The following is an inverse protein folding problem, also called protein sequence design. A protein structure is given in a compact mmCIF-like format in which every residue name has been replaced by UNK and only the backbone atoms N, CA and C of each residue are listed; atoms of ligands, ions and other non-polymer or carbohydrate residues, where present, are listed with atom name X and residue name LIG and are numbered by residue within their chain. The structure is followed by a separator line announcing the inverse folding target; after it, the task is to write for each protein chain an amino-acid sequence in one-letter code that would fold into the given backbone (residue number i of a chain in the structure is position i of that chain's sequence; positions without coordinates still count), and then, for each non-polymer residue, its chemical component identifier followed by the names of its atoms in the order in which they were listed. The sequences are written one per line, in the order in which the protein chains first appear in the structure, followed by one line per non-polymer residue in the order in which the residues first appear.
data_IF_070996156523
#
_entry.id   IF_070996156523
#
_cell.length_a   1.000
_cell.length_b   1.000
_cell.length_c   1.000
_cell.angle_alpha   90.00
_cell.angle_beta   90.00
_cell.angle_gamma   90.00
#
_symmetry.space_group_name_H-M   'P 1'
#
loop_
_entity.id
_entity.type
_entity.pdbx_description
1 polymer ?
#
# COMPACT_ATOMS: atom_id res chain seq x y z
N UNK A 1 4.01 -6.38 3.47
CA UNK A 1 4.19 -5.39 1.87
C UNK A 1 4.68 -6.38 1.16
N UNK A 2 6.04 -6.96 0.95
CA UNK A 2 6.92 -7.28 -0.26
C UNK A 2 6.11 -8.80 -0.22
N UNK A 3 5.62 -9.43 0.16
CA UNK A 3 4.86 -10.80 0.26
C UNK A 3 3.77 -10.27 -1.08
N UNK A 4 3.06 -9.28 -0.83
CA UNK A 4 1.77 -8.93 -1.48
C UNK A 4 1.93 -8.47 -2.68
N UNK A 5 2.49 -7.86 -2.50
CA UNK A 5 3.54 -7.07 -4.31
C UNK A 5 4.01 -8.31 -5.02
N UNK A 6 4.51 -9.44 -4.50
CA UNK A 6 5.52 -10.19 -5.16
C UNK A 6 4.46 -11.08 -5.51
N UNK A 7 3.12 -11.45 -4.63
CA UNK A 7 2.53 -12.39 -4.87
C UNK A 7 1.86 -12.11 -6.26
N UNK A 8 1.47 -10.24 -6.59
CA UNK A 8 0.56 -9.99 -7.52
C UNK A 8 1.34 -9.97 -8.63
N UNK A 9 2.64 -9.50 -8.74
CA UNK A 9 3.87 -9.80 -9.69
C UNK A 9 4.44 -10.80 -10.13
N UNK A 10 4.53 -12.14 -9.66
CA UNK A 10 4.50 -13.46 -9.57
C UNK A 10 3.58 -13.86 -10.73
N UNK A 11 1.84 -13.58 -10.11
CA UNK A 11 0.90 -13.77 -10.76
C UNK A 11 1.03 -13.60 -12.24
N UNK A 12 0.99 -12.03 -12.18
CA UNK A 12 1.00 -11.50 -13.48
C UNK A 12 1.98 -11.82 -14.47
N UNK A 13 2.78 -12.34 -13.73
CA UNK A 13 4.06 -12.71 -15.20
C UNK A 13 3.73 -14.45 -15.47
N UNK A 14 3.20 -14.78 -14.74
CA UNK A 14 2.65 -16.39 -14.71
C UNK A 14 1.68 -16.66 -15.73
N UNK A 15 0.15 -15.23 -15.74
CA UNK A 15 -0.30 -14.86 -16.85
C UNK A 15 -0.03 -14.93 -18.26
N UNK A 16 1.04 -13.94 -18.09
CA UNK A 16 2.12 -13.43 -19.30
C UNK A 16 2.43 -14.66 -20.11
N UNK A 17 3.36 -15.25 -19.66
CA UNK A 17 3.66 -16.79 -19.66
C UNK A 17 2.88 -17.82 -20.28
N UNK A 18 2.03 -17.73 -19.60
CA UNK A 18 0.53 -18.73 -20.69
C UNK A 18 -0.41 -18.16 -21.19
N UNK A 19 -0.52 -16.91 -21.42
CA UNK A 19 -0.59 -16.43 -22.42
C UNK A 19 0.32 -16.46 -23.59
N UNK A 20 1.66 -16.12 -23.51
CA UNK A 20 2.67 -16.26 -24.43
C UNK A 20 2.65 -17.39 -25.17
N UNK A 21 2.16 -19.11 -24.34
CA UNK A 21 2.09 -20.55 -24.89
C UNK A 21 1.10 -20.63 -25.70
N UNK A 22 -0.26 -19.92 -25.09
CA UNK A 22 -1.27 -19.81 -26.35
C UNK A 22 -0.94 -19.01 -27.45
N UNK A 23 0.25 -18.26 -27.51
CA UNK A 23 0.72 -17.13 -29.13
C UNK A 23 0.10 -15.74 -28.78
N UNK A 24 -0.87 -15.81 -27.66
CA UNK A 24 -1.71 -14.41 -26.89
C UNK A 24 -0.82 -13.30 -26.54
N UNK A 25 -0.38 -12.47 -27.40
CA UNK A 25 0.81 -11.05 -27.33
C UNK A 25 0.20 -10.13 -26.90
N UNK A 26 0.03 -9.27 -25.44
CA UNK A 26 -0.03 -7.53 -25.16
C UNK A 26 0.61 -6.91 -25.18
N UNK A 27 0.93 -5.96 -26.33
CA UNK A 27 1.85 -5.39 -26.01
C UNK A 27 2.16 -4.13 -24.78
N UNK A 28 1.03 -4.11 -23.75
CA UNK A 28 1.48 -3.43 -22.53
C UNK A 28 1.67 -4.29 -21.41
N UNK A 29 1.86 -5.68 -21.44
CA UNK A 29 1.45 -6.74 -20.86
C UNK A 29 2.98 -7.20 -20.40
N UNK A 30 3.98 -6.25 -20.61
CA UNK A 30 5.59 -6.75 -20.23
C UNK A 30 6.49 -6.81 -19.02
N UNK A 31 7.24 -7.46 -18.94
CA UNK A 31 8.13 -7.44 -18.24
C UNK A 31 7.88 -6.11 -16.82
N UNK A 32 8.52 -4.85 -17.97
CA UNK A 32 8.53 -3.72 -17.86
C UNK A 32 7.73 -3.14 -16.80
N UNK A 33 6.15 -3.53 -17.38
CA UNK A 33 5.06 -3.09 -17.16
C UNK A 33 4.46 -3.28 -15.85
N UNK A 34 4.84 -5.02 -15.66
CA UNK A 34 4.85 -5.69 -14.40
C UNK A 34 5.38 -5.32 -13.13
N UNK A 35 6.56 -4.80 -13.50
CA UNK A 35 7.12 -4.39 -12.31
C UNK A 35 7.23 -3.03 -11.96
N UNK A 36 6.57 -2.04 -12.93
CA UNK A 36 6.66 -1.08 -12.31
C UNK A 36 5.06 -0.72 -11.93
N UNK A 37 4.34 -1.75 -12.28
CA UNK A 37 2.99 -1.87 -11.21
C UNK A 37 3.50 -2.21 -9.96
N UNK A 38 3.97 -3.38 -9.76
CA UNK A 38 4.74 -3.66 -8.70
C UNK A 38 4.81 -2.04 -7.44
N UNK A 39 5.67 -1.36 -8.05
CA UNK A 39 6.17 -0.03 -7.66
C UNK A 39 4.89 0.76 -7.27
N UNK A 40 4.13 0.72 -7.98
CA UNK A 40 3.02 1.36 -7.94
C UNK A 40 2.09 0.98 -6.64
N UNK A 41 1.73 -0.75 -6.50
CA UNK A 41 1.41 -1.12 -5.05
C UNK A 41 2.17 -1.03 -4.31
N UNK A 42 3.54 -0.54 -4.18
CA UNK A 42 4.48 -0.79 -3.02
C UNK A 42 4.35 0.46 -2.19
N UNK A 43 4.48 1.59 -3.45
CA UNK A 43 4.03 3.17 -2.78
C UNK A 43 2.53 3.76 -2.73
N UNK A 44 2.18 2.97 -2.87
CA UNK A 44 0.59 3.12 -2.77
C UNK A 44 -0.04 2.85 -1.47
N UNK A 45 0.43 1.24 -1.08
CA UNK A 45 0.64 0.55 0.31
C UNK A 45 1.48 1.54 1.04
N UNK A 46 2.16 2.42 1.38
CA UNK A 46 3.44 3.33 1.83
C UNK A 46 2.29 4.10 1.74
N UNK A 47 1.82 5.16 1.32
CA UNK A 47 0.98 6.01 1.21
C UNK A 47 -0.12 5.22 2.20
N UNK A 48 -0.90 4.57 2.01
CA UNK A 48 -2.08 4.53 2.23
C UNK A 48 -2.29 4.28 3.87
N UNK A 49 -1.08 3.66 4.20
CA UNK A 49 -0.24 3.46 5.75
C UNK A 49 -0.15 4.80 6.19
N UNK A 50 0.33 5.77 5.76
CA UNK A 50 0.45 6.90 5.98
C UNK A 50 -0.70 8.03 6.53
N UNK A 51 -1.67 7.61 5.31
CA UNK A 51 -2.60 8.70 5.37
C UNK A 51 -3.29 7.90 6.63
N UNK A 52 -3.21 6.70 6.37
CA UNK A 52 -4.64 5.98 7.69
C UNK A 52 -4.10 6.53 9.38
N UNK A 53 -2.33 6.61 9.08
CA UNK A 53 -2.02 7.12 10.32
C UNK A 53 -2.17 8.43 10.81
N UNK A 54 -2.46 9.34 9.55
CA UNK A 54 -2.45 10.80 9.65
C UNK A 54 -3.83 10.73 10.26
N UNK A 55 -4.84 9.96 9.35
CA UNK A 55 -6.25 10.01 9.71
C UNK A 55 -6.16 9.77 11.50
N UNK A 56 -5.89 8.54 12.12
CA UNK A 56 -5.77 8.17 13.05
C UNK A 56 -5.48 8.98 14.46
N UNK A 57 -4.29 9.87 13.92
CA UNK A 57 -3.90 10.73 15.13
C UNK A 57 -4.54 12.22 15.06
N UNK A 58 -4.99 12.89 13.70
CA UNK A 58 -5.43 14.28 13.87
C UNK A 58 -6.71 13.58 14.00
N UNK A 59 -7.72 12.58 14.46
CA UNK A 59 -9.26 12.39 14.49
C UNK A 59 -9.15 11.93 16.16
N UNK A 60 -7.96 11.66 17.00
CA UNK A 60 -7.95 11.10 17.98
C UNK A 60 -8.54 10.05 18.40
N UNK A 61 -8.52 8.75 17.63
CA UNK A 61 -9.28 8.00 17.34
C UNK A 61 -8.96 6.66 18.12
N UNK A 62 -7.78 6.81 18.55
CA UNK A 62 -7.00 6.11 19.29
C UNK A 62 -7.19 6.51 20.66
N UNK A 63 -7.88 5.38 21.68
CA UNK A 63 -7.27 5.60 23.70
C UNK A 63 -6.34 6.50 23.43
N UNK A 64 -4.63 6.67 23.08
CA UNK A 64 -3.71 7.05 23.18
C UNK A 64 -3.73 8.42 22.72
N UNK A 65 -4.14 8.96 21.62
CA UNK A 65 -4.11 9.76 21.60
C UNK A 65 -5.76 10.91 22.49
N UNK A 66 -6.49 10.25 22.86
CA UNK A 66 -7.29 10.64 23.35
C UNK A 66 -6.75 10.61 24.79
N UNK A 67 -6.32 10.13 25.45
CA UNK A 67 -5.46 9.91 26.75
C UNK A 67 -4.50 10.92 26.81
N UNK A 68 -3.56 11.27 25.34
CA UNK A 68 -2.60 12.31 24.96
C UNK A 68 -3.34 13.93 25.15
N UNK A 69 -4.76 14.07 24.76
CA UNK A 69 -5.17 15.01 24.85
C UNK A 69 -5.86 15.63 26.08
N UNK A 70 -5.91 14.40 27.06
CA UNK A 70 -6.69 14.63 28.19
C UNK A 70 -5.42 15.11 29.36
N UNK A 71 -4.18 14.68 29.23
CA UNK A 71 -3.07 14.60 29.25
C UNK A 71 -2.77 16.17 29.20
N UNK A 72 -2.62 16.70 28.06
CA UNK A 72 -2.43 17.93 28.07
C UNK A 72 -3.26 19.12 28.49
N UNK A 73 -4.79 18.53 28.52
CA UNK A 73 -6.04 19.69 29.16
C UNK A 73 -5.28 19.60 30.52
N UNK A 74 -5.46 18.26 31.45
CA UNK A 74 -5.17 18.72 32.80
C UNK A 74 -3.95 19.31 33.23
N UNK A 75 -2.57 19.15 32.61
CA UNK A 75 -1.65 20.07 32.53
C UNK A 75 -1.80 21.48 32.19
N UNK A 76 -2.91 21.84 31.56
CA UNK A 76 -2.73 23.11 30.86
C UNK A 76 -1.81 24.07 30.30
N UNK A 77 -1.57 23.15 29.32
CA UNK A 77 -0.80 22.68 28.07
C UNK A 77 -1.70 23.14 26.88
N UNK A 78 -2.95 23.15 26.84
CA UNK A 78 -3.68 23.26 25.84
C UNK A 78 -4.91 24.35 26.21
#
# INVERSE_FOLDING_TARGET
MKDLVSQVVGFLTAIMLFLGTLNIKFSWLTEESISSFGLVLTAGTALSITLYTIYKNHYCFTEKAKKQKDCLEREGLK
#
